data_IF_776025601574
#
_entry.id   IF_776025601574
#
_cell.length_a   1.000
_cell.length_b   1.000
_cell.length_c   1.000
_cell.angle_alpha   90.00
_cell.angle_beta   90.00
_cell.angle_gamma   90.00
#
_symmetry.space_group_name_H-M   'P 1'
#
loop_
_entity.id
_entity.type
_entity.pdbx_description
1 polymer ?
#
# COMPACT_ATOMS: atom_id res chain seq x y z
N UNK A 1 46.01 8.12 14.67
CA UNK A 1 45.54 7.31 12.91
C UNK A 1 43.44 6.46 13.71
N UNK A 2 43.13 6.74 14.91
CA UNK A 2 42.18 5.88 15.02
C UNK A 2 40.53 7.17 14.27
N UNK A 3 41.17 8.11 14.84
CA UNK A 3 39.77 8.99 14.25
C UNK A 3 39.28 9.29 12.26
N UNK A 4 40.48 8.89 11.70
CA UNK A 4 40.40 8.70 10.29
C UNK A 4 39.29 7.25 9.80
N UNK A 5 39.25 6.30 11.07
CA UNK A 5 38.46 5.29 10.75
C UNK A 5 37.28 5.28 11.28
N UNK A 6 36.81 6.05 12.15
CA UNK A 6 35.72 6.81 12.78
C UNK A 6 34.90 7.25 11.86
N UNK A 7 35.37 8.30 10.91
CA UNK A 7 35.34 9.15 10.03
C UNK A 7 34.15 8.32 8.69
N UNK A 8 35.26 7.20 8.63
CA UNK A 8 34.47 6.34 7.53
C UNK A 8 33.54 5.31 8.00
N UNK A 9 33.96 5.10 9.19
CA UNK A 9 32.69 4.21 9.54
C UNK A 9 31.13 4.67 9.94
N UNK A 10 31.41 5.64 9.94
CA UNK A 10 30.44 7.04 10.38
C UNK A 10 29.76 7.27 8.56
N UNK A 11 30.54 7.09 7.88
CA UNK A 11 30.11 7.13 6.38
C UNK A 11 29.24 6.14 5.99
N UNK A 12 29.72 5.03 6.35
CA UNK A 12 29.29 4.02 5.86
C UNK A 12 27.86 3.12 6.24
N UNK A 13 27.84 3.73 8.07
CA UNK A 13 26.94 3.81 8.73
C UNK A 13 25.52 4.15 8.36
N UNK A 14 25.95 5.65 7.55
CA UNK A 14 24.78 6.43 6.73
C UNK A 14 24.49 6.10 5.94
N UNK A 15 24.98 5.26 5.00
CA UNK A 15 25.11 5.17 3.61
C UNK A 15 24.05 3.51 3.80
N UNK A 16 24.03 2.95 4.50
CA UNK A 16 23.73 1.48 5.23
C UNK A 16 22.18 1.70 5.74
N UNK A 17 22.52 2.69 6.75
CA UNK A 17 20.82 3.34 7.12
C UNK A 17 19.97 4.01 6.07
N UNK A 18 20.61 4.52 5.03
CA UNK A 18 19.68 4.92 3.78
C UNK A 18 18.85 3.99 3.63
N UNK A 19 19.66 2.65 2.62
CA UNK A 19 19.20 1.96 2.29
C UNK A 19 17.85 0.96 2.82
N UNK A 20 17.47 1.35 3.57
CA UNK A 20 17.12 0.57 5.29
C UNK A 20 15.59 0.56 5.20
N UNK A 21 15.28 2.24 4.19
CA UNK A 21 13.91 2.48 4.24
C UNK A 21 13.06 1.41 3.29
N UNK A 22 12.98 0.13 3.81
CA UNK A 22 12.21 -0.62 2.60
C UNK A 22 10.57 -0.02 2.52
N UNK A 23 9.88 0.22 1.64
CA UNK A 23 8.34 0.89 2.05
C UNK A 23 7.84 -0.50 2.65
N UNK A 24 7.08 0.30 3.91
CA UNK A 24 6.15 -0.57 3.99
C UNK A 24 4.98 -0.84 3.23
N UNK A 25 4.66 -1.97 2.48
CA UNK A 25 3.59 -1.99 1.88
C UNK A 25 1.90 -1.77 2.51
N UNK A 26 1.53 -0.88 1.80
CA UNK A 26 0.08 -0.15 2.28
C UNK A 26 -0.84 -1.49 2.41
N UNK A 27 -0.68 -1.86 3.90
CA UNK A 27 -1.87 -2.69 4.40
C UNK A 27 -2.97 -2.99 3.11
N UNK A 28 -3.16 -3.66 2.38
CA UNK A 28 -4.38 -3.71 1.32
C UNK A 28 -5.85 -3.91 2.34
N UNK A 29 -6.71 -3.16 2.75
CA UNK A 29 -7.52 -2.93 3.66
C UNK A 29 -8.73 -3.85 2.57
N UNK A 30 -8.92 -5.30 3.71
CA UNK A 30 -10.58 -5.77 2.87
C UNK A 30 -11.74 -5.82 2.80
N UNK A 31 -12.21 -5.52 1.91
CA UNK A 31 -14.34 -4.82 2.29
C UNK A 31 -14.75 -6.06 2.97
N UNK A 32 -15.34 -6.65 3.42
CA UNK A 32 -16.23 -8.07 2.87
C UNK A 32 -17.70 -6.91 2.77
N UNK A 33 -18.14 -7.94 1.64
CA UNK A 33 -19.10 -7.42 1.15
C UNK A 33 -20.51 -7.76 2.03
N UNK A 34 -21.48 -6.76 2.44
CA UNK A 34 -22.54 -7.03 3.14
C UNK A 34 -23.76 -7.14 1.66
N UNK A 35 -25.25 -7.52 3.11
CA UNK A 35 -26.09 -7.46 2.17
C UNK A 35 -26.95 -6.48 1.93
N UNK A 36 -27.03 -5.89 1.06
CA UNK A 36 -27.59 -4.16 0.24
C UNK A 36 -26.56 -3.47 0.15
N UNK A 37 -25.64 -3.64 0.31
CA UNK A 37 -24.18 -3.23 -0.66
C UNK A 37 -24.11 -3.43 -2.00
N UNK A 38 -23.50 -1.78 -2.56
CA UNK A 38 -24.06 -1.81 -4.26
C UNK A 38 -22.37 -1.34 -4.63
N UNK A 39 -21.75 -2.06 -5.41
CA UNK A 39 -20.27 -1.01 -5.82
C UNK A 39 -20.03 0.02 -5.82
N UNK A 40 -21.14 0.67 -6.46
CA UNK A 40 -21.31 2.34 -6.19
C UNK A 40 -20.96 3.13 -5.22
N UNK A 41 -21.79 2.34 -4.46
CA UNK A 41 -21.72 2.74 -2.79
C UNK A 41 -20.47 2.63 -1.66
N UNK A 42 -19.37 1.42 -2.03
CA UNK A 42 -18.35 1.06 -1.56
C UNK A 42 -17.43 1.99 -2.30
N UNK A 43 -17.57 2.07 -3.62
CA UNK A 43 -16.57 3.02 -4.23
C UNK A 43 -16.43 4.30 -3.60
N UNK A 44 -17.84 4.93 -3.65
CA UNK A 44 -18.20 6.03 -2.70
C UNK A 44 -17.67 6.72 -1.74
N UNK A 45 -17.42 5.25 -0.58
CA UNK A 45 -17.39 5.75 0.74
C UNK A 45 -15.62 4.93 0.62
N UNK A 46 -15.15 4.64 -0.31
CA UNK A 46 -13.33 4.30 -0.77
C UNK A 46 -12.54 5.11 -1.08
N UNK A 47 -13.75 6.43 -1.40
CA UNK A 47 -12.85 7.30 -2.52
C UNK A 47 -12.47 6.73 -4.00
N UNK A 48 -12.69 5.64 -4.24
CA UNK A 48 -11.94 5.00 -5.25
C UNK A 48 -13.27 4.94 -6.42
N UNK A 49 -12.81 5.31 -7.86
CA UNK A 49 -13.78 5.01 -8.98
C UNK A 49 -13.87 3.50 -9.05
N UNK A 50 -15.29 3.40 -9.18
CA UNK A 50 -16.01 2.25 -9.71
C UNK A 50 -14.96 1.24 -11.32
N UNK A 51 -14.10 2.19 -11.93
CA UNK A 51 -13.59 1.55 -12.57
C UNK A 51 -12.45 1.12 -11.76
N UNK A 52 -12.00 1.86 -11.13
CA UNK A 52 -10.22 1.12 -10.88
C UNK A 52 -10.77 0.16 -9.48
N UNK A 53 -12.21 0.08 -8.97
CA UNK A 53 -12.59 -0.64 -8.07
C UNK A 53 -13.00 -2.23 -9.21
N UNK A 54 -13.64 -1.87 -9.87
CA UNK A 54 -13.57 -3.01 -10.80
C UNK A 54 -11.79 -4.13 -11.24
N UNK A 55 -11.11 -3.17 -11.50
CA UNK A 55 -9.79 -3.27 -12.57
C UNK A 55 -8.97 -3.79 -11.04
N UNK A 56 -9.21 -3.44 -10.13
CA UNK A 56 -8.18 -3.86 -9.25
C UNK A 56 -9.14 -5.23 -8.26
N UNK A 57 -9.92 -6.02 -8.85
CA UNK A 57 -10.86 -6.82 -8.40
C UNK A 57 -11.13 -7.63 -9.49
N UNK A 58 -10.51 -7.43 -10.49
CA UNK A 58 -10.98 -8.22 -11.71
C UNK A 58 -12.60 -8.17 -11.89
N UNK A 59 -13.42 -7.52 -11.88
CA UNK A 59 -14.41 -7.56 -11.81
C UNK A 59 -15.13 -7.41 -13.08
N UNK A 60 -15.59 -7.97 -14.05
CA UNK A 60 -16.71 -8.02 -15.03
C UNK A 60 -17.73 -6.87 -15.18
N UNK A 61 -18.94 -7.44 -14.31
CA UNK A 61 -19.65 -6.86 -13.96
C UNK A 61 -20.03 -6.12 -12.48
N UNK A 62 -21.31 -5.12 -12.20
CA UNK A 62 -21.20 -4.40 -10.83
C UNK A 62 -22.28 -5.23 -10.07
N UNK A 63 -22.33 -6.41 -10.36
CA UNK A 63 -23.26 -7.59 -9.02
C UNK A 63 -21.96 -7.81 -8.22
N UNK A 64 -22.94 -7.98 -6.94
CA UNK A 64 -22.17 -8.50 -5.91
C UNK A 64 -22.84 -10.02 -5.30
N UNK A 65 -22.05 -10.88 -4.88
CA UNK A 65 -22.85 -11.54 -4.50
C UNK A 65 -22.08 -11.33 -2.77
N UNK A 66 -22.72 -11.47 -1.92
CA UNK A 66 -22.44 -11.77 -0.37
C UNK A 66 -21.82 -13.08 -0.06
#
# INVERSE_FOLDING_TARGET
MMKRRIFLWMGLIILFLSLGICQEGVAREKYKVKRGDTLAKISSELGVSLQALKKANNLKSSALKP
#
